data_IF_357447962455
#
_entry.id   IF_357447962455
#
_cell.length_a   1.000
_cell.length_b   1.000
_cell.length_c   1.000
_cell.angle_alpha   90.00
_cell.angle_beta   90.00
_cell.angle_gamma   90.00
#
_symmetry.space_group_name_H-M   'P 1'
#
loop_
_entity.id
_entity.type
_entity.pdbx_description
1 polymer ?
#
# COMPACT_ATOMS: atom_id res chain seq x y z
N UNK A 1 -13.81 8.85 -12.83
CA UNK A 1 -12.50 8.73 -12.24
C UNK A 1 -12.62 6.99 -11.51
N UNK A 2 -11.54 6.32 -12.19
CA UNK A 2 -10.83 4.69 -12.25
C UNK A 2 -10.50 4.92 -10.74
N UNK A 3 -11.24 3.86 -9.36
CA UNK A 3 -10.72 3.63 -8.03
C UNK A 3 -9.46 2.81 -8.21
N UNK A 4 -8.02 3.38 -7.77
CA UNK A 4 -7.31 2.63 -8.00
C UNK A 4 -7.38 1.54 -6.88
N UNK A 5 -7.72 0.13 -7.33
CA UNK A 5 -8.60 -0.33 -6.28
C UNK A 5 -6.66 -1.49 -5.47
N UNK A 6 -6.76 -1.09 -4.88
CA UNK A 6 -5.35 -1.73 -3.54
C UNK A 6 -6.32 -2.83 -2.18
N UNK A 7 -5.45 -3.46 -2.27
CA UNK A 7 -5.36 -4.61 -1.39
C UNK A 7 -5.03 -4.88 -0.10
N UNK A 8 -5.30 -5.13 0.94
CA UNK A 8 -3.89 -5.69 2.36
C UNK A 8 -3.20 -6.86 1.33
N UNK A 9 -2.13 -6.42 2.03
CA UNK A 9 -0.46 -7.07 1.31
C UNK A 9 -0.16 -6.32 -0.04
N UNK A 10 -0.80 -5.28 -0.39
CA UNK A 10 -0.35 -5.56 -1.69
C UNK A 10 1.32 -4.58 -1.75
N UNK A 11 2.01 -4.58 -2.57
CA UNK A 11 3.32 -4.01 -2.52
C UNK A 11 2.81 -2.62 -3.23
N UNK A 12 2.86 -1.71 -2.69
CA UNK A 12 2.79 0.10 -3.51
C UNK A 12 3.95 0.60 -3.92
N UNK A 13 4.21 1.45 -4.89
CA UNK A 13 5.01 2.52 -5.00
C UNK A 13 4.61 3.86 -4.99
N UNK A 14 5.20 4.62 -3.87
CA UNK A 14 5.18 5.98 -3.34
C UNK A 14 5.52 6.88 -4.46
N UNK A 15 5.17 8.14 -4.25
CA UNK A 15 5.45 9.23 -5.16
C UNK A 15 7.07 9.62 -4.52
N UNK A 16 7.07 9.65 -3.41
CA UNK A 16 8.07 10.31 -2.49
C UNK A 16 9.11 9.01 -1.89
N UNK A 17 10.12 9.16 -2.16
CA UNK A 17 10.77 7.75 -1.50
C UNK A 17 10.74 8.09 0.07
N UNK A 18 11.27 6.96 0.60
CA UNK A 18 11.55 6.76 1.87
C UNK A 18 13.00 7.11 2.25
N UNK A 19 13.30 7.81 3.13
CA UNK A 19 14.65 8.14 3.43
C UNK A 19 15.77 6.58 3.39
N UNK A 20 15.11 5.50 3.77
CA UNK A 20 15.95 4.83 3.43
C UNK A 20 16.46 4.20 2.09
N UNK A 21 15.97 4.96 0.82
CA UNK A 21 16.12 4.80 -0.68
C UNK A 21 15.10 4.06 -1.32
N UNK A 22 14.28 3.08 -0.76
CA UNK A 22 13.24 2.63 -1.30
C UNK A 22 11.61 3.09 -1.76
N UNK A 23 11.18 3.13 -2.28
CA UNK A 23 9.78 3.45 -3.13
C UNK A 23 8.87 2.57 -2.60
N UNK A 24 9.00 1.15 -2.20
CA UNK A 24 8.08 0.14 -2.09
C UNK A 24 7.20 0.32 -0.88
N UNK A 25 6.25 -0.45 -0.75
CA UNK A 25 5.86 0.01 0.53
C UNK A 25 4.87 -1.26 0.59
N UNK A 26 4.44 -2.00 1.90
CA UNK A 26 3.36 -3.05 1.43
C UNK A 26 2.14 -2.61 2.74
N UNK A 27 1.37 -3.03 1.66
CA UNK A 27 0.09 -2.65 2.88
C UNK A 27 -0.29 -3.38 3.79
N UNK A 28 0.07 -3.32 4.98
CA UNK A 28 -0.36 -4.17 6.34
C UNK A 28 -1.73 -4.23 6.79
N UNK A 29 -2.02 -2.71 6.75
CA UNK A 29 -3.85 -2.72 7.52
C UNK A 29 -4.31 -1.64 6.35
N UNK A 30 -5.81 -1.71 5.86
CA UNK A 30 -6.39 -0.83 5.73
C UNK A 30 -7.42 -0.74 6.74
N UNK A 31 -7.83 0.53 6.52
CA UNK A 31 -9.02 1.04 7.35
C UNK A 31 -9.11 2.69 7.17
N UNK A 32 -9.28 3.83 8.33
CA UNK A 32 -9.59 5.14 8.34
C UNK A 32 -7.91 5.87 7.64
N UNK A 33 -6.91 4.98 8.48
CA UNK A 33 -5.51 5.12 8.06
C UNK A 33 -5.16 3.44 7.60
N UNK A 34 -4.38 4.12 6.53
CA UNK A 34 -3.00 2.85 6.00
C UNK A 34 -2.18 2.70 6.72
N UNK A 35 -1.65 1.64 7.53
CA UNK A 35 -0.41 1.14 7.98
C UNK A 35 0.41 0.91 6.94
N UNK A 36 1.71 1.08 6.17
CA UNK A 36 2.19 0.60 5.29
C UNK A 36 3.97 0.18 6.11
N UNK A 37 4.37 -0.91 5.08
CA UNK A 37 5.57 -1.46 5.96
C UNK A 37 6.79 -0.86 4.94
N UNK A 38 7.94 -0.31 4.66
CA UNK A 38 8.71 0.12 3.98
C UNK A 38 9.36 -1.20 3.22
N UNK A 39 9.62 -1.94 2.28
CA UNK A 39 9.99 -3.10 2.15
C UNK A 39 11.37 -2.91 2.22
N UNK A 40 12.29 -1.56 2.00
CA UNK A 40 13.82 -1.90 2.19
C UNK A 40 14.23 -1.75 3.74
N UNK A 41 13.72 -1.41 4.43
CA UNK A 41 14.28 -1.41 6.08
C UNK A 41 12.94 -1.54 6.74
N UNK A 42 11.96 -2.22 6.49
CA UNK A 42 11.04 -2.75 7.73
C UNK A 42 10.15 -1.61 8.05
N UNK A 43 10.52 -0.41 8.17
CA UNK A 43 9.95 0.39 9.01
C UNK A 43 8.37 0.72 8.76
N UNK A 44 7.38 0.78 9.48
CA UNK A 44 6.03 1.04 9.33
C UNK A 44 5.76 2.61 9.99
N UNK A 45 5.24 2.86 8.85
CA UNK A 45 4.30 4.37 9.18
C UNK A 45 3.14 4.13 9.17
N UNK A 46 1.83 5.10 9.41
CA UNK A 46 1.14 5.46 9.57
C UNK A 46 0.57 6.39 8.44
N UNK A 47 -0.06 6.51 7.71
CA UNK A 47 -1.33 7.42 6.93
C UNK A 47 -2.30 7.27 6.42
N UNK A 48 -3.18 9.00 6.68
CA UNK A 48 -4.80 8.76 6.48
C UNK A 48 -4.87 8.39 4.74
N UNK A 49 -5.92 7.72 4.72
CA UNK A 49 -6.47 6.85 3.41
C UNK A 49 -6.28 7.85 1.88
N UNK A 50 -6.32 9.55 2.49
CA UNK A 50 -6.54 10.09 1.36
C UNK A 50 -5.27 10.48 1.02
N UNK A 51 -4.28 10.56 2.01
CA UNK A 51 -2.96 10.90 1.44
C UNK A 51 -2.45 10.06 0.63
N UNK A 52 -2.19 8.43 1.28
CA UNK A 52 -2.06 7.57 0.96
C UNK A 52 -2.18 7.57 -0.99
N UNK A 53 -3.72 7.63 -0.75
CA UNK A 53 -4.39 7.64 -2.16
C UNK A 53 -3.51 8.67 -3.00
N UNK A 54 -3.27 9.80 -2.83
CA UNK A 54 -2.56 10.92 -3.72
C UNK A 54 -1.20 10.70 -3.91
N UNK A 55 -0.63 9.76 -2.73
CA UNK A 55 0.63 9.78 -2.85
C UNK A 55 1.12 7.89 -3.83
N UNK A 56 0.49 7.54 -3.34
CA UNK A 56 0.74 6.15 -4.35
C UNK A 56 0.40 6.50 -6.29
N UNK A 57 1.40 5.82 -6.60
CA UNK A 57 1.80 5.90 -8.05
C UNK A 57 1.09 4.90 -8.48
N UNK A 58 1.42 3.80 -7.86
CA UNK A 58 0.81 2.13 -8.88
C UNK A 58 1.37 1.02 -7.83
N UNK A 59 0.77 0.37 -8.37
CA UNK A 59 0.49 -1.40 -7.51
C UNK A 59 2.04 -1.80 -8.02
N UNK A 60 2.99 -2.44 -7.67
CA UNK A 60 4.09 -3.33 -8.08
C UNK A 60 4.18 -4.31 -8.03
N UNK A 61 3.59 -5.14 -6.73
CA UNK A 61 3.16 -6.59 -6.77
C UNK A 61 1.52 -6.49 -5.70
N UNK A 62 0.84 -7.55 -6.35
CA UNK A 62 -0.08 -7.57 -5.60
C UNK A 62 0.28 -8.75 -4.41
N UNK A 63 -0.65 -8.46 -3.29
CA UNK A 63 -0.59 -8.98 -2.03
C UNK A 63 -1.08 -10.50 -2.47
N UNK A 64 -0.77 -11.45 -1.76
CA UNK A 64 -0.96 -12.59 -2.15
C UNK A 64 -2.58 -13.11 -1.07
N UNK A 65 -2.56 -12.65 -0.48
CA UNK A 65 -3.80 -12.84 0.13
C UNK A 65 -5.02 -12.07 -0.41
N UNK A 66 -5.14 -12.28 -1.83
CA UNK A 66 -6.42 -11.50 -2.57
C UNK A 66 -7.34 -12.47 -3.41
N UNK A 67 -7.48 -13.93 -2.97
CA UNK A 67 -7.77 -14.83 -3.58
C UNK A 67 -9.31 -14.31 -2.93
N UNK A 68 -10.42 -14.34 -3.24
CA UNK A 68 -11.82 -14.17 -3.70
C UNK A 68 -12.64 -14.68 -1.95
N UNK A 69 -13.27 -13.82 -1.95
CA UNK A 69 -14.27 -13.98 -0.47
C UNK A 69 -15.31 -13.55 -1.58
N UNK A 70 -16.07 -13.72 -2.86
CA UNK A 70 -17.36 -13.86 -3.74
C UNK A 70 -17.41 -15.45 -3.54
N UNK A 71 -17.98 -15.52 -2.17
CA UNK A 71 -18.72 -16.67 -1.63
C UNK A 71 -19.96 -16.58 -0.88
N UNK A 72 -21.19 -16.39 -1.36
CA UNK A 72 -22.63 -16.43 -1.23
C UNK A 72 -22.78 -15.70 0.08
#
# INVERSE_FOLDING_TARGET
>A
MERKQFNLGDVVRMKKQHPCGSYNWTIIRMGADIKIKCEGCGRVVMLPRMQFEKRMVRIERPGADGTNISGT
#
